data_IF_285178361349
#
_entry.id   IF_285178361349
#
_cell.length_a   1.000
_cell.length_b   1.000
_cell.length_c   1.000
_cell.angle_alpha   90.00
_cell.angle_beta   90.00
_cell.angle_gamma   90.00
#
_symmetry.space_group_name_H-M   'P 1'
#
loop_
_entity.id
_entity.type
_entity.pdbx_description
1 polymer ?
#
# COMPACT_ATOMS: atom_id res chain seq x y z
N UNK A 1 -8.02 11.42 15.83
CA UNK A 1 -7.29 9.96 15.27
C UNK A 1 -6.04 10.31 16.20
N UNK A 2 -5.71 8.96 16.63
CA UNK A 2 -4.41 8.32 17.45
C UNK A 2 -3.51 9.37 16.16
N UNK A 3 -2.15 9.99 16.02
CA UNK A 3 -1.22 9.99 14.78
C UNK A 3 -0.19 8.79 14.97
N UNK A 4 0.03 8.19 13.68
CA UNK A 4 1.11 7.16 14.04
C UNK A 4 2.49 7.97 13.39
N UNK A 5 2.91 8.04 15.03
CA UNK A 5 4.60 8.93 14.54
C UNK A 5 5.48 8.00 13.88
N UNK A 6 6.35 8.58 13.16
CA UNK A 6 7.34 7.84 12.63
C UNK A 6 8.66 7.96 13.71
N UNK A 7 8.97 6.40 13.43
CA UNK A 7 10.35 6.28 14.22
C UNK A 7 11.63 6.91 13.35
N UNK A 8 11.52 7.32 12.66
CA UNK A 8 12.33 7.72 11.55
C UNK A 8 13.11 9.21 11.94
N UNK A 9 14.41 9.50 12.64
CA UNK A 9 14.79 10.98 12.40
C UNK A 9 15.36 11.16 11.55
N UNK A 10 15.72 10.45 10.27
CA UNK A 10 16.18 10.93 8.76
C UNK A 10 15.26 12.31 8.50
N UNK A 11 16.30 13.05 8.00
CA UNK A 11 15.04 14.17 6.86
C UNK A 11 15.05 13.33 5.70
N UNK A 12 16.44 12.91 5.11
CA UNK A 12 16.30 12.41 3.29
C UNK A 12 14.69 11.22 2.95
N UNK A 13 14.42 11.92 1.97
CA UNK A 13 13.43 11.09 1.34
C UNK A 13 13.03 11.93 0.18
N UNK A 14 12.41 10.97 -1.17
CA UNK A 14 11.96 11.40 -2.25
C UNK A 14 11.04 12.23 -1.85
N UNK A 15 10.64 13.52 -2.76
CA UNK A 15 10.01 14.65 -3.28
C UNK A 15 9.29 14.00 -4.54
N UNK A 16 7.95 14.64 -4.69
CA UNK A 16 7.35 14.87 -5.91
C UNK A 16 7.93 15.77 -6.52
N UNK A 17 7.31 15.64 -7.46
CA UNK A 17 8.06 17.07 -8.53
C UNK A 17 7.31 18.21 -8.36
N UNK A 18 7.06 19.49 -8.36
CA UNK A 18 6.48 20.45 -8.07
C UNK A 18 5.37 20.48 -9.60
N UNK A 19 5.98 20.52 -10.37
CA UNK A 19 4.97 20.50 -11.97
C UNK A 19 4.99 18.92 -11.89
N UNK A 20 3.94 19.12 -12.32
CA UNK A 20 3.34 17.66 -12.96
C UNK A 20 3.42 17.63 -14.68
N UNK A 21 3.65 16.27 -15.07
CA UNK A 21 3.52 16.01 -16.16
C UNK A 21 2.02 15.47 -16.45
N UNK A 22 1.81 16.74 -17.93
CA UNK A 22 0.32 16.19 -18.56
C UNK A 22 0.50 15.68 -19.36
N UNK A 23 -1.17 14.78 -19.33
CA UNK A 23 -1.09 13.28 -20.00
C UNK A 23 -0.40 13.70 -21.40
N UNK A 24 -1.08 14.82 -21.97
CA UNK A 24 -0.65 14.63 -23.85
C UNK A 24 1.31 14.70 -23.48
N UNK A 25 1.78 14.73 -22.69
CA UNK A 25 3.46 14.84 -22.62
C UNK A 25 3.70 12.93 -22.47
N UNK A 26 2.74 12.31 -22.07
CA UNK A 26 3.43 11.06 -22.01
C UNK A 26 3.35 10.29 -23.57
N UNK A 27 4.11 9.05 -23.82
CA UNK A 27 4.00 8.14 -24.58
C UNK A 27 2.95 7.67 -24.56
N UNK A 28 2.05 6.52 -23.62
CA UNK A 28 0.97 6.03 -23.73
C UNK A 28 -0.11 6.78 -23.33
N UNK A 29 -1.57 6.29 -23.56
CA UNK A 29 -3.13 6.78 -23.61
C UNK A 29 -3.29 5.88 -21.99
N UNK A 30 -4.32 6.58 -21.63
CA UNK A 30 -4.49 6.19 -20.66
C UNK A 30 -4.97 4.43 -20.68
N UNK A 31 -5.96 4.09 -22.12
CA UNK A 31 -6.42 2.65 -22.10
C UNK A 31 -4.91 1.53 -21.63
N UNK A 32 -4.03 1.92 -22.61
CA UNK A 32 -2.67 1.06 -22.33
C UNK A 32 -2.18 1.14 -20.92
N UNK A 33 -2.18 2.27 -20.58
CA UNK A 33 -1.61 2.08 -19.05
C UNK A 33 -2.52 1.30 -18.23
N UNK A 34 -3.95 1.11 -18.04
CA UNK A 34 -4.61 0.68 -17.36
C UNK A 34 -4.53 -0.45 -17.22
N UNK A 35 -4.29 -1.55 -19.06
CA UNK A 35 -4.31 -2.64 -19.60
C UNK A 35 -2.71 -3.09 -18.55
N UNK A 36 -1.71 -2.43 -18.92
CA UNK A 36 -0.40 -2.22 -18.36
C UNK A 36 -0.49 -3.14 -16.75
N UNK A 37 -1.00 -1.78 -15.99
CA UNK A 37 -1.33 -1.85 -14.52
C UNK A 37 -2.59 -3.31 -14.14
N UNK A 38 -3.43 -3.87 -14.84
CA UNK A 38 -3.74 -4.64 -14.31
C UNK A 38 -3.42 -5.86 -14.91
N UNK A 39 -2.40 -6.23 -16.42
CA UNK A 39 -1.46 -7.11 -15.83
C UNK A 39 -0.43 -7.88 -14.92
N UNK A 40 0.23 -6.44 -14.59
CA UNK A 40 0.92 -6.23 -13.28
C UNK A 40 0.08 -7.41 -11.81
N UNK A 41 -0.79 -6.58 -12.04
CA UNK A 41 -1.61 -6.64 -10.81
C UNK A 41 -2.06 -8.28 -10.79
N UNK A 42 -2.55 -8.85 -11.75
CA UNK A 42 -2.83 -9.96 -12.04
C UNK A 42 -1.13 -10.84 -11.74
N UNK A 43 -0.70 -10.16 -12.55
CA UNK A 43 0.87 -11.18 -11.72
C UNK A 43 1.07 -10.71 -10.41
N UNK A 44 0.50 -10.29 -9.30
CA UNK A 44 0.22 -10.50 -7.77
C UNK A 44 1.34 -9.06 -7.56
N UNK A 45 1.35 -8.52 -7.86
CA UNK A 45 2.18 -6.80 -7.85
C UNK A 45 1.55 -6.30 -6.82
N UNK A 46 2.10 -5.53 -6.02
CA UNK A 46 1.49 -4.74 -5.02
C UNK A 46 1.73 -3.53 -5.51
N UNK A 47 0.77 -2.61 -5.27
CA UNK A 47 0.23 -1.09 -6.17
C UNK A 47 1.74 -0.42 -6.35
N UNK A 48 2.63 -0.43 -4.70
CA UNK A 48 3.57 0.40 -4.79
C UNK A 48 4.50 -0.42 -5.77
N UNK A 49 5.12 -1.49 -6.08
CA UNK A 49 5.97 -2.00 -6.97
C UNK A 49 5.07 -1.73 -8.39
N UNK A 50 3.96 -1.62 -9.08
CA UNK A 50 3.57 -1.59 -10.29
C UNK A 50 3.68 0.19 -10.22
N UNK A 51 3.71 1.10 -9.50
CA UNK A 51 3.92 2.47 -9.69
C UNK A 51 5.58 2.61 -9.92
N UNK A 52 6.88 1.59 -9.38
CA UNK A 52 7.93 1.82 -9.53
C UNK A 52 7.98 1.70 -11.05
N UNK A 53 7.75 0.17 -11.49
CA UNK A 53 7.99 -0.57 -12.47
C UNK A 53 7.04 0.37 -13.92
N UNK A 54 6.05 1.27 -13.31
CA UNK A 54 5.49 2.29 -14.46
C UNK A 54 6.61 3.70 -14.59
N UNK A 55 7.13 3.53 -13.80
CA UNK A 55 7.73 4.77 -13.38
C UNK A 55 9.55 4.18 -14.18
N UNK A 56 9.91 3.82 -14.30
CA UNK A 56 11.03 2.77 -14.14
C UNK A 56 11.33 2.64 -15.79
N UNK A 57 10.32 1.82 -15.98
CA UNK A 57 10.58 0.85 -17.33
C UNK A 57 9.25 1.69 -18.30
N UNK A 58 8.31 1.89 -17.93
CA UNK A 58 7.45 2.78 -19.10
C UNK A 58 7.41 3.96 -19.25
N UNK A 59 8.41 5.04 -18.06
CA UNK A 59 8.25 6.38 -18.37
C UNK A 59 7.51 7.10 -17.70
N UNK A 60 6.44 6.57 -17.21
CA UNK A 60 5.05 6.69 -16.46
C UNK A 60 5.48 7.37 -15.07
N UNK A 61 5.78 8.77 -15.19
CA UNK A 61 6.31 8.93 -12.99
C UNK A 61 5.27 9.08 -12.32
N UNK A 62 4.11 9.34 -12.76
CA UNK A 62 2.50 9.47 -12.53
C UNK A 62 1.22 9.01 -12.60
N UNK A 63 0.93 8.33 -12.36
CA UNK A 63 -0.82 7.79 -13.22
C UNK A 63 -1.71 9.05 -13.15
N UNK A 64 -1.62 9.68 -11.69
CA UNK A 64 -2.55 10.73 -11.35
C UNK A 64 -2.43 11.59 -12.38
N UNK A 65 -1.47 12.15 -13.68
CA UNK A 65 -1.55 12.34 -14.71
C UNK A 65 -3.13 12.19 -15.25
N UNK A 66 -3.48 10.88 -15.53
CA UNK A 66 -4.66 10.69 -16.30
C UNK A 66 -5.77 10.77 -15.66
N UNK A 67 -5.88 11.36 -14.19
CA UNK A 67 -6.76 11.21 -13.38
C UNK A 67 -7.12 10.10 -12.93
N UNK A 68 -6.83 9.47 -12.60
CA UNK A 68 -6.97 7.74 -11.80
C UNK A 68 -5.91 7.09 -10.96
N UNK A 69 -6.04 6.41 -10.45
CA UNK A 69 -5.04 5.68 -9.28
C UNK A 69 -4.87 4.78 -9.37
N UNK A 70 -3.81 4.27 -9.00
CA UNK A 70 -3.48 2.60 -9.27
C UNK A 70 -4.25 1.68 -9.11
N UNK A 71 -4.86 1.02 -7.50
CA UNK A 71 -5.99 1.22 -6.63
C UNK A 71 -7.07 1.60 -7.75
N UNK A 72 -7.36 2.14 -8.19
CA UNK A 72 -9.10 2.61 -8.28
C UNK A 72 -8.86 1.85 -9.66
N UNK A 73 -8.08 1.90 -10.52
CA UNK A 73 -7.90 0.58 -11.56
C UNK A 73 -8.16 -0.76 -11.49
N UNK A 74 -7.23 -1.12 -10.26
CA UNK A 74 -7.33 -2.41 -9.72
C UNK A 74 -8.57 -2.83 -9.16
N UNK A 75 -8.94 -2.05 -8.10
CA UNK A 75 -10.14 -2.91 -7.67
C UNK A 75 -11.58 -2.60 -8.19
N UNK A 76 -11.67 -2.27 -9.63
CA UNK A 76 -12.50 -2.29 -10.44
C UNK A 76 -12.56 -3.55 -11.07
N UNK A 77 -11.40 -4.63 -10.97
CA UNK A 77 -11.65 -5.57 -11.83
C UNK A 77 -11.59 -6.66 -11.01
N UNK A 78 -10.61 -6.28 -9.61
CA UNK A 78 -10.13 -7.53 -8.56
C UNK A 78 -10.65 -6.67 -7.29
N UNK A 79 -12.25 -7.41 -7.13
CA UNK A 79 -12.48 -6.83 -5.58
C UNK A 79 -11.40 -8.06 -4.60
N UNK A 80 -10.90 -7.32 -3.72
CA UNK A 80 -9.76 -7.90 -2.92
C UNK A 80 -10.77 -7.23 -0.96
N UNK A 81 -10.87 -8.55 -0.53
CA UNK A 81 -11.28 -8.67 0.78
C UNK A 81 -11.00 -7.36 1.48
N UNK A 82 -9.70 -7.23 1.72
CA UNK A 82 -9.05 -6.98 2.71
C UNK A 82 -8.07 -5.77 1.72
N UNK A 83 -7.91 -4.36 2.39
CA UNK A 83 -7.62 -3.37 1.56
C UNK A 83 -5.60 -3.64 1.36
N UNK A 84 -5.29 -3.81 0.75
CA UNK A 84 -3.24 -3.71 0.43
C UNK A 84 -2.84 -3.09 1.85
N UNK A 85 -3.04 -2.17 2.19
CA UNK A 85 -1.98 -1.96 3.49
C UNK A 85 -2.31 -2.70 4.54
N UNK A 86 -3.71 -2.46 4.94
CA UNK A 86 -4.17 -3.37 6.06
C UNK A 86 -3.44 -5.08 5.55
N UNK A 87 -3.88 -5.65 4.60
CA UNK A 87 -2.68 -7.42 4.51
C UNK A 87 -1.69 -7.06 4.83
N UNK A 88 -0.56 -5.69 4.11
CA UNK A 88 0.85 -5.45 4.35
C UNK A 88 0.46 -5.41 5.62
N UNK A 89 0.64 -5.10 6.41
CA UNK A 89 0.19 -4.81 7.73
C UNK A 89 0.22 -6.75 8.56
N UNK A 90 -0.96 -7.50 8.23
CA UNK A 90 -1.12 -8.28 8.40
C UNK A 90 -0.07 -9.44 8.50
N UNK A 91 0.83 -9.12 7.46
CA UNK A 91 1.26 -10.06 6.58
C UNK A 91 2.97 -9.98 7.65
N UNK A 92 3.21 -8.01 8.15
CA UNK A 92 4.39 -7.95 9.02
C UNK A 92 4.06 -8.62 10.45
N UNK A 93 3.09 -8.61 10.96
CA UNK A 93 2.60 -9.15 12.34
C UNK A 93 2.99 -10.90 12.02
N UNK A 94 2.46 -11.63 11.66
CA UNK A 94 2.75 -12.77 11.13
C UNK A 94 4.06 -13.46 11.29
N UNK A 95 4.71 -12.52 9.88
CA UNK A 95 6.20 -12.65 10.21
C UNK A 95 6.40 -12.04 11.75
N UNK A 96 6.43 -11.60 12.10
CA UNK A 96 7.30 -10.88 13.52
C UNK A 96 6.73 -11.52 14.55
N UNK A 97 5.35 -12.32 14.32
CA UNK A 97 5.15 -13.61 15.75
C UNK A 97 5.51 -14.65 15.46
N UNK A 98 6.05 -15.33 13.86
CA UNK A 98 7.08 -16.26 13.81
C UNK A 98 8.20 -16.26 14.60
N UNK A 99 8.99 -14.91 13.98
CA UNK A 99 10.57 -14.77 14.59
C UNK A 99 9.86 -15.17 16.24
N UNK A 100 9.14 -14.43 16.78
CA UNK A 100 9.06 -14.63 18.12
C UNK A 100 8.89 -15.83 19.16
N UNK A 101 8.45 -16.29 18.67
CA UNK A 101 7.85 -18.37 18.22
C UNK A 101 9.60 -18.72 18.37
N UNK A 102 10.77 -18.79 18.14
CA UNK A 102 12.37 -18.79 17.73
C UNK A 102 13.04 -17.99 18.78
N UNK A 103 12.57 -16.97 19.03
CA UNK A 103 13.32 -15.86 19.72
C UNK A 103 12.69 -14.85 20.59
N UNK A 104 11.77 -15.86 21.94
CA UNK A 104 10.87 -15.28 22.90
C UNK A 104 11.61 -14.05 24.02
N UNK A 105 12.99 -13.73 23.80
CA UNK A 105 13.55 -12.99 25.05
C UNK A 105 13.75 -11.66 24.04
N UNK A 106 13.72 -11.37 22.84
CA UNK A 106 13.51 -10.35 21.79
C UNK A 106 12.70 -9.34 22.36
N UNK A 107 12.83 -8.63 23.53
CA UNK A 107 12.20 -7.56 24.30
C UNK A 107 12.24 -6.48 22.34
N UNK A 108 12.64 -5.93 21.76
CA UNK A 108 12.53 -4.62 20.56
C UNK A 108 11.37 -5.58 19.65
N UNK A 109 11.70 -6.93 19.38
CA UNK A 109 10.06 -7.58 18.47
C UNK A 109 9.34 -7.70 19.20
N UNK A 110 9.30 -7.61 20.19
CA UNK A 110 7.72 -7.81 21.34
C UNK A 110 7.01 -6.52 21.20
N UNK A 111 8.09 -5.19 21.50
CA UNK A 111 7.36 -4.31 21.25
C UNK A 111 7.02 -3.89 19.73
N UNK A 112 7.64 -4.16 18.61
CA UNK A 112 7.29 -4.55 17.41
C UNK A 112 6.32 -4.71 16.90
N UNK A 113 5.65 -5.94 17.86
CA UNK A 113 4.64 -6.67 17.81
C UNK A 113 3.33 -5.58 18.13
N UNK A 114 3.45 -5.15 19.13
CA UNK A 114 2.28 -4.45 19.98
C UNK A 114 2.04 -3.14 18.87
N UNK A 115 3.07 -2.57 18.73
CA UNK A 115 3.13 -1.40 17.50
C UNK A 115 2.23 -1.40 16.39
N UNK A 116 2.33 -2.86 15.66
CA UNK A 116 2.25 -3.34 14.34
C UNK A 116 0.25 -3.90 14.76
N UNK A 117 0.14 -4.30 15.68
CA UNK A 117 -1.56 -4.71 15.92
C UNK A 117 -2.20 -3.43 16.47
N UNK A 118 -1.32 -2.67 17.10
CA UNK A 118 -2.35 -1.29 17.47
C UNK A 118 -2.55 -0.53 16.09
N UNK A 119 -1.72 -0.34 15.24
CA UNK A 119 -1.82 0.04 13.65
C UNK A 119 -2.86 -0.52 13.09
N UNK A 120 -2.91 -2.24 13.05
CA UNK A 120 -3.76 -3.00 12.56
C UNK A 120 -5.00 -2.50 13.20
N UNK A 121 -5.43 -2.58 14.55
CA UNK A 121 -6.67 -2.43 15.32
C UNK A 121 -7.30 -0.74 14.77
N UNK A 122 -6.48 0.07 14.93
CA UNK A 122 -6.46 1.50 14.07
C UNK A 122 -7.10 1.77 12.61
N UNK A 123 -6.87 1.05 11.69
CA UNK A 123 -6.97 0.62 10.22
C UNK A 123 -8.15 -0.35 10.11
N UNK A 124 -8.27 -1.30 10.85
CA UNK A 124 -9.53 -2.04 11.01
C UNK A 124 -11.00 -1.35 11.08
N UNK A 125 -10.52 -0.69 12.22
CA UNK A 125 -11.81 -0.08 12.76
C UNK A 125 -12.08 1.78 11.34
N UNK A 126 -11.02 2.20 11.12
CA UNK A 126 -11.13 3.15 9.85
C UNK A 126 -11.72 2.26 8.52
N UNK A 127 -11.92 0.88 8.03
CA UNK A 127 -12.21 0.90 7.00
C UNK A 127 -13.70 0.06 7.59
N UNK A 128 -13.98 -0.47 8.89
CA UNK A 128 -15.01 -0.99 9.32
C UNK A 128 -16.35 0.31 9.22
N UNK A 129 -15.29 1.59 9.57
CA UNK A 129 -16.69 2.58 9.48
C UNK A 129 -16.59 3.29 7.92
N UNK A 130 -15.98 2.78 6.96
CA UNK A 130 -16.47 3.11 5.78
C UNK A 130 -16.33 2.29 4.62
N UNK A 131 -17.28 0.98 5.61
CA UNK A 131 -17.67 0.06 4.41
C UNK A 131 -16.93 -0.87 3.96
N UNK A 132 -15.42 -0.70 4.13
CA UNK A 132 -14.74 -1.03 3.13
C UNK A 132 -14.13 -2.92 3.75
N UNK A 133 -14.87 -2.64 5.05
CA UNK A 133 -14.76 -4.32 5.93
C UNK A 133 -16.14 -4.47 6.80
N UNK A 134 -16.23 -5.80 7.13
CA UNK A 134 -17.63 -5.87 8.03
C UNK A 134 -17.57 -5.10 8.95
N UNK A 135 -18.65 -4.42 9.37
CA UNK A 135 -18.62 -4.32 11.11
C UNK A 135 -18.28 -4.46 12.10
N UNK A 136 -18.57 -5.89 12.29
CA UNK A 136 -17.76 -6.85 13.06
C UNK A 136 -16.37 -7.56 12.82
N UNK A 137 -15.85 -7.23 11.65
CA UNK A 137 -14.37 -7.56 11.78
C UNK A 137 -13.77 -6.84 12.83
N UNK A 138 -12.80 -8.37 13.20
CA UNK A 138 -12.04 -8.10 14.66
C UNK A 138 -10.30 -8.31 14.24
N UNK A 139 -9.30 -7.93 14.93
CA UNK A 139 -8.13 -8.58 14.52
C UNK A 139 -8.21 -9.70 16.07
#
# INVERSE_FOLDING_TARGET
MARMHSRKHGKSGSKKPTKRIKSEQLIYDRGEVEKIVMKMAKEGMPSTKIGVALRDQYGIPDVRAFKTRIMEIVEKEMKKEVPEDLYNLLKKAVNLRRHLHGSKKDAAAVHGVELIESKIRRLGKYYARTGKLPKDWKY
#
